data_IF_133198800761
#
_entry.id   IF_133198800761
#
_cell.length_a   1.000
_cell.length_b   1.000
_cell.length_c   1.000
_cell.angle_alpha   90.00
_cell.angle_beta   90.00
_cell.angle_gamma   90.00
#
_symmetry.space_group_name_H-M   'P 1'
#
loop_
_entity.id
_entity.type
_entity.pdbx_description
1 polymer ?
#
# COMPACT_ATOMS: atom_id res chain seq x y z
N UNK A 1 9.91 -24.10 5.79
CA UNK A 1 11.29 -24.49 6.28
C UNK A 1 12.51 -23.77 5.50
N UNK A 2 12.75 -24.09 4.06
CA UNK A 2 13.59 -23.21 3.27
C UNK A 2 13.71 -21.37 3.60
N UNK A 3 12.50 -20.81 3.39
CA UNK A 3 12.55 -19.76 3.64
C UNK A 3 12.93 -19.01 5.31
N UNK A 4 12.75 -19.62 6.09
CA UNK A 4 13.39 -19.73 7.69
C UNK A 4 14.81 -19.61 7.83
N UNK A 5 15.66 -20.71 6.80
CA UNK A 5 16.72 -21.01 6.90
C UNK A 5 17.54 -20.04 6.65
N UNK A 6 16.85 -19.70 4.40
CA UNK A 6 17.36 -18.58 4.19
C UNK A 6 17.65 -17.10 4.89
N UNK A 7 16.24 -16.73 5.76
CA UNK A 7 16.29 -15.30 6.33
C UNK A 7 17.74 -15.44 7.30
N UNK A 8 17.44 -16.46 8.64
CA UNK A 8 18.35 -16.96 9.50
C UNK A 8 19.93 -16.65 8.70
N UNK A 9 20.26 -17.13 8.08
CA UNK A 9 21.58 -16.71 7.33
C UNK A 9 21.64 -15.27 7.07
N UNK A 10 20.79 -14.59 6.39
CA UNK A 10 20.54 -13.46 6.27
C UNK A 10 20.73 -12.45 7.32
N UNK A 11 19.78 -12.99 8.02
CA UNK A 11 20.30 -11.99 9.29
C UNK A 11 21.88 -12.43 9.95
N UNK A 12 22.51 -13.68 9.74
CA UNK A 12 23.51 -14.28 10.33
C UNK A 12 25.24 -12.68 9.50
N UNK A 13 24.68 -12.70 8.15
CA UNK A 13 25.80 -11.73 7.57
C UNK A 13 25.37 -10.62 7.58
N UNK A 14 24.26 -10.38 8.16
CA UNK A 14 24.01 -8.61 8.61
C UNK A 14 23.58 -7.82 7.48
N UNK A 15 22.16 -9.19 6.83
CA UNK A 15 21.52 -8.76 5.43
C UNK A 15 20.34 -8.65 5.75
N UNK A 16 19.52 -7.14 5.82
CA UNK A 16 18.42 -7.20 6.11
C UNK A 16 17.70 -6.84 5.34
N UNK A 17 15.82 -7.37 4.82
CA UNK A 17 15.24 -6.67 4.22
C UNK A 17 14.76 -5.32 4.69
N UNK A 18 14.11 -4.42 3.90
CA UNK A 18 13.11 -3.44 4.56
C UNK A 18 11.61 -3.63 5.11
N UNK A 19 11.47 -5.07 4.98
CA UNK A 19 10.17 -5.98 5.38
C UNK A 19 10.04 -6.11 6.58
N UNK A 20 11.74 -6.64 6.84
CA UNK A 20 11.86 -7.03 7.97
C UNK A 20 12.21 -6.15 9.53
N UNK A 21 12.24 -4.52 9.27
CA UNK A 21 12.91 -3.95 10.26
C UNK A 21 11.93 -3.35 11.09
N UNK A 22 10.51 -3.35 11.02
CA UNK A 22 9.54 -3.48 12.26
C UNK A 22 9.84 -4.61 13.04
N UNK A 23 9.86 -5.91 12.23
CA UNK A 23 10.26 -7.07 13.27
C UNK A 23 11.44 -7.34 14.12
N UNK A 24 12.49 -6.70 13.55
CA UNK A 24 14.03 -6.09 14.19
C UNK A 24 14.05 -4.75 15.42
N UNK A 25 13.16 -4.15 15.13
CA UNK A 25 13.17 -2.95 16.13
C UNK A 25 11.63 -3.33 17.44
N UNK A 26 10.82 -4.44 16.85
CA UNK A 26 9.92 -5.01 18.31
C UNK A 26 10.78 -5.76 18.81
N UNK A 27 11.74 -6.74 18.52
CA UNK A 27 12.53 -7.55 19.19
C UNK A 27 13.33 -6.96 20.50
N UNK A 28 14.11 -5.52 19.39
CA UNK A 28 14.92 -4.76 19.90
C UNK A 28 14.58 -4.35 21.19
N UNK A 29 13.21 -3.61 21.13
CA UNK A 29 11.93 -3.25 21.89
C UNK A 29 12.30 -3.87 23.23
N UNK A 30 11.69 -5.32 22.98
CA UNK A 30 11.24 -6.30 23.79
C UNK A 30 12.30 -6.12 24.59
N UNK A 31 13.54 -7.08 24.21
CA UNK A 31 14.83 -7.14 24.69
C UNK A 31 15.65 -6.30 25.68
N UNK A 32 15.63 -4.81 25.30
CA UNK A 32 16.01 -3.88 25.91
C UNK A 32 15.04 -2.81 26.19
N UNK A 33 14.10 -3.10 27.31
CA UNK A 33 13.14 -2.22 27.82
C UNK A 33 13.51 -0.45 28.40
N UNK A 34 14.60 -0.42 28.43
CA UNK A 34 15.75 1.12 28.63
C UNK A 34 15.59 1.65 27.25
N UNK A 35 16.08 1.19 25.85
CA UNK A 35 15.90 1.41 24.82
C UNK A 35 14.54 2.23 24.61
N UNK A 36 13.26 1.43 24.86
CA UNK A 36 11.70 1.76 24.45
C UNK A 36 11.87 2.91 25.50
N UNK A 37 12.13 3.13 26.58
CA UNK A 37 12.35 4.11 27.24
C UNK A 37 12.56 5.64 27.02
N UNK A 38 14.38 4.98 26.57
CA UNK A 38 14.60 6.25 26.02
C UNK A 38 13.93 6.71 24.79
N UNK A 39 13.02 6.21 24.04
CA UNK A 39 12.93 6.52 22.54
C UNK A 39 11.38 7.01 23.08
N UNK A 40 10.51 6.97 24.10
CA UNK A 40 9.44 7.52 24.40
C UNK A 40 10.03 8.90 25.10
N UNK A 41 10.65 8.93 26.10
CA UNK A 41 11.28 10.00 26.53
C UNK A 41 12.02 11.16 25.98
N UNK A 42 12.46 10.43 24.82
CA UNK A 42 12.98 11.62 23.13
C UNK A 42 12.10 11.86 22.49
N UNK A 43 11.07 11.23 21.67
CA UNK A 43 9.75 11.49 21.33
C UNK A 43 8.41 11.65 21.94
N UNK A 44 8.71 12.57 22.59
CA UNK A 44 7.21 13.08 23.20
C UNK A 44 5.75 13.28 22.43
N UNK A 45 6.10 12.97 21.22
CA UNK A 45 5.02 13.36 20.38
C UNK A 45 4.87 12.30 19.41
N UNK A 46 4.12 11.57 18.77
CA UNK A 46 4.12 10.89 17.40
C UNK A 46 2.88 10.88 16.77
N UNK A 47 3.01 11.55 15.06
CA UNK A 47 1.36 10.90 14.40
C UNK A 47 2.00 10.15 13.45
N UNK A 48 1.20 9.00 13.31
CA UNK A 48 1.05 8.53 12.24
C UNK A 48 0.27 8.64 11.33
N UNK A 49 -0.14 8.74 9.95
CA UNK A 49 -0.54 8.92 8.98
C UNK A 49 -0.68 7.46 8.29
N UNK A 50 -1.93 7.68 7.60
CA UNK A 50 -2.39 6.33 6.50
C UNK A 50 -2.12 5.15 7.80
N UNK A 51 -2.21 5.66 9.32
CA UNK A 51 -2.48 4.36 9.99
C UNK A 51 -3.45 3.01 9.97
N UNK A 52 -4.40 2.97 9.01
CA UNK A 52 -5.05 1.83 8.62
C UNK A 52 -3.73 0.99 7.70
N UNK A 53 -3.17 1.19 7.33
CA UNK A 53 -1.68 0.74 6.03
C UNK A 53 -1.06 0.13 7.94
N UNK A 54 -1.16 0.31 9.08
CA UNK A 54 0.14 0.16 9.89
C UNK A 54 -0.68 -1.93 10.35
N UNK A 55 1.03 -2.46 10.11
CA UNK A 55 0.54 -3.71 10.33
C UNK A 55 0.54 -4.31 11.84
N UNK A 56 0.57 -5.50 12.27
CA UNK A 56 0.52 -5.81 13.64
C UNK A 56 1.76 -5.80 14.47
N UNK A 57 2.79 -5.95 13.61
CA UNK A 57 4.14 -5.89 14.81
C UNK A 57 4.37 -4.36 14.68
N UNK A 58 4.29 -3.47 14.23
CA UNK A 58 3.74 -2.07 13.97
C UNK A 58 2.77 -1.14 15.43
N UNK A 59 1.76 -2.16 14.93
CA UNK A 59 1.23 -1.98 16.57
C UNK A 59 1.46 -2.14 18.10
N UNK A 60 2.15 -3.56 17.78
CA UNK A 60 3.15 -3.69 18.99
C UNK A 60 4.56 -3.15 19.42
N UNK A 61 4.86 -2.39 18.45
CA UNK A 61 5.60 -1.65 18.87
C UNK A 61 5.19 -0.18 19.68
N UNK A 62 4.20 0.21 18.51
CA UNK A 62 3.49 1.43 19.67
C UNK A 62 2.77 1.41 20.68
N UNK A 63 2.48 -0.16 21.56
CA UNK A 63 1.94 -0.30 22.88
C UNK A 63 3.05 -0.27 23.40
N UNK A 64 4.63 -0.92 23.00
CA UNK A 64 5.51 -0.65 24.07
C UNK A 64 5.63 0.51 24.49
N UNK A 65 5.84 1.47 23.44
CA UNK A 65 6.23 2.52 23.47
C UNK A 65 5.38 3.47 24.42
N UNK A 66 4.18 3.15 24.30
CA UNK A 66 2.86 4.03 25.22
C UNK A 66 3.30 3.39 26.57
N UNK A 67 3.20 2.02 26.61
CA UNK A 67 3.36 1.71 28.42
C UNK A 67 4.87 1.87 28.49
N UNK A 68 6.33 2.74 28.07
CA UNK A 68 7.63 3.39 28.31
C UNK A 68 6.99 4.89 28.69
N UNK A 69 5.74 5.02 28.20
CA UNK A 69 5.41 6.42 28.35
C UNK A 69 5.73 7.77 27.37
N UNK A 70 5.32 7.02 26.34
CA UNK A 70 5.07 7.92 25.50
C UNK A 70 3.05 7.50 25.05
N UNK A 71 2.82 9.42 25.74
CA UNK A 71 1.38 9.45 25.95
C UNK A 71 0.79 9.51 24.66
N UNK A 72 1.40 10.89 24.22
CA UNK A 72 0.68 11.25 23.33
C UNK A 72 1.04 10.89 21.35
N UNK A 73 0.07 9.78 20.95
CA UNK A 73 0.22 9.32 20.17
C UNK A 73 -1.16 9.90 19.42
N UNK A 74 -1.16 10.30 17.77
CA UNK A 74 -2.25 10.68 17.16
C UNK A 74 -2.33 9.40 15.81
N UNK A 75 -3.46 8.65 15.42
CA UNK A 75 -3.51 7.64 14.57
C UNK A 75 -4.56 8.20 13.75
N UNK A 76 -3.89 8.62 12.27
CA UNK A 76 -4.52 9.36 11.45
C UNK A 76 -4.74 8.34 10.08
N UNK A 77 -6.01 7.85 9.65
CA UNK A 77 -6.01 7.50 8.87
C UNK A 77 -7.81 7.26 8.10
N UNK A 78 -7.99 6.57 7.57
CA UNK A 78 -9.42 6.34 7.06
C UNK A 78 -9.48 4.41 6.51
N UNK A 79 -9.81 3.68 7.68
CA UNK A 79 -9.94 2.26 7.13
C UNK A 79 -10.79 1.85 5.90
N UNK A 80 -11.39 2.79 4.82
CA UNK A 80 -12.06 2.02 3.57
C UNK A 80 -10.98 2.46 2.51
N UNK A 81 -9.33 3.27 2.81
CA UNK A 81 -8.56 3.23 2.11
C UNK A 81 -7.37 2.13 2.42
N UNK A 82 -7.60 1.28 3.04
CA UNK A 82 -6.61 0.39 3.36
C UNK A 82 -6.32 -0.71 1.98
N UNK A 83 -5.38 -0.39 1.33
CA UNK A 83 -4.73 -1.48 -0.08
C UNK A 83 -4.06 -2.10 -0.10
N UNK A 84 -3.49 -2.46 1.23
CA UNK A 84 -2.05 -3.27 2.14
C UNK A 84 -2.35 -4.26 2.82
N UNK A 85 -3.57 -4.91 2.92
CA UNK A 85 -4.05 -6.06 3.69
C UNK A 85 -3.23 -7.39 3.12
N UNK A 86 -2.94 -7.27 1.82
CA UNK A 86 -1.90 -8.44 1.93
C UNK A 86 -0.86 -8.63 2.19
N UNK A 87 -0.48 -7.29 2.39
CA UNK A 87 0.98 -7.50 3.05
C UNK A 87 1.08 -6.93 4.62
N UNK A 88 -0.06 -7.62 5.24
CA UNK A 88 0.25 -7.61 6.75
C UNK A 88 -0.63 -6.28 7.67
N UNK A 89 -0.75 -5.30 6.42
CA UNK A 89 -1.66 -4.04 7.38
C UNK A 89 -3.39 -4.87 8.12
N UNK A 90 -3.48 -4.08 9.24
CA UNK A 90 -4.53 -4.49 10.22
C UNK A 90 -5.34 -3.29 10.61
N UNK A 91 -6.35 -2.89 9.33
CA UNK A 91 -7.24 -1.71 9.28
C UNK A 91 -7.95 -2.19 11.01
N UNK A 92 -8.31 -3.53 11.23
CA UNK A 92 -9.36 -3.64 12.71
C UNK A 92 -8.58 -2.67 14.17
N UNK A 93 -7.11 -3.19 13.75
CA UNK A 93 -6.77 -2.56 14.96
C UNK A 93 -6.43 -0.68 15.07
N UNK A 94 -6.63 -0.04 14.22
CA UNK A 94 -6.64 1.14 14.05
C UNK A 94 -8.12 1.47 14.57
N UNK A 95 -9.51 0.51 14.21
CA UNK A 95 -10.53 0.62 14.37
C UNK A 95 -10.78 0.57 15.97
N UNK A 96 -10.15 -0.92 16.63
CA UNK A 96 -10.14 -1.34 17.76
C UNK A 96 -9.85 -0.20 18.62
N UNK A 97 -8.83 1.11 18.18
CA UNK A 97 -7.92 1.90 19.03
C UNK A 97 -9.41 3.09 18.74
N UNK A 98 -9.95 3.67 17.43
CA UNK A 98 -11.09 4.27 17.57
C UNK A 98 -12.21 4.15 18.17
N UNK A 99 -12.59 2.42 18.40
CA UNK A 99 -13.88 2.37 19.25
C UNK A 99 -13.39 2.33 20.54
N UNK A 100 -12.55 2.40 21.65
CA UNK A 100 -11.73 2.13 22.44
C UNK A 100 -11.63 3.27 23.61
N UNK A 101 -12.99 4.01 24.25
CA UNK A 101 -13.02 4.98 24.60
C UNK A 101 -12.36 5.33 25.98
N UNK A 102 -12.17 4.29 26.66
CA UNK A 102 -11.35 4.32 27.74
C UNK A 102 -9.98 4.75 27.87
N UNK A 103 -9.18 4.12 26.38
CA UNK A 103 -7.91 4.45 26.35
C UNK A 103 -7.56 5.66 24.89
N UNK A 104 -8.86 6.00 24.48
CA UNK A 104 -8.24 7.10 23.12
C UNK A 104 -9.58 7.53 22.98
N UNK A 105 -8.82 9.03 21.95
CA UNK A 105 -10.35 10.19 22.23
C UNK A 105 -10.17 9.42 20.65
N UNK A 106 -11.63 9.01 20.24
CA UNK A 106 -11.82 8.83 18.69
C UNK A 106 -12.49 10.22 18.21
N UNK A 107 -11.69 10.77 16.91
CA UNK A 107 -12.41 11.91 16.16
C UNK A 107 -13.08 11.84 15.22
N UNK A 108 -13.82 12.23 14.76
CA UNK A 108 -14.38 11.26 13.22
C UNK A 108 -14.23 13.10 12.61
N UNK A 109 -13.18 13.06 11.11
CA UNK A 109 -13.42 13.76 10.25
C UNK A 109 -14.17 13.97 9.02
N UNK A 110 -15.84 14.66 9.46
CA UNK A 110 -16.87 14.46 8.79
C UNK A 110 -16.63 15.51 7.57
N UNK A 111 -15.75 16.54 7.33
CA UNK A 111 -15.93 17.26 6.63
C UNK A 111 -15.08 17.02 5.60
N UNK A 112 -15.38 16.84 4.51
CA UNK A 112 -14.55 16.33 2.66
C UNK A 112 -14.29 17.78 1.92
N UNK A 113 -13.01 18.21 2.18
CA UNK A 113 -13.05 19.52 1.34
C UNK A 113 -12.05 19.08 0.04
N UNK A 114 -12.02 17.78 -0.74
CA UNK A 114 -11.02 17.70 -1.51
C UNK A 114 -12.19 17.36 -2.95
N UNK A 115 -13.60 16.84 -2.38
CA UNK A 115 -13.90 15.87 -3.13
C UNK A 115 -15.79 16.40 -2.93
N UNK A 116 -16.29 16.84 -4.58
CA UNK A 116 -16.94 17.38 -4.40
C UNK A 116 -19.01 16.41 -3.82
N UNK A 117 -20.04 16.90 -4.03
CA UNK A 117 -20.54 16.47 -2.84
C UNK A 117 -21.26 15.39 -4.04
N UNK A 118 -21.57 15.20 -5.32
CA UNK A 118 -21.53 13.75 -6.53
C UNK A 118 -20.99 12.35 -6.29
N UNK A 119 -19.21 13.00 -5.85
CA UNK A 119 -18.03 12.33 -5.55
C UNK A 119 -18.88 11.29 -3.96
N UNK A 120 -18.70 12.42 -3.42
CA UNK A 120 -19.22 11.86 -1.86
C UNK A 120 -20.39 11.34 -1.53
N UNK A 121 -21.32 11.19 -2.12
CA UNK A 121 -22.86 10.44 -2.21
C UNK A 121 -22.41 8.96 -2.87
N UNK A 122 -21.20 9.15 -3.67
CA UNK A 122 -21.04 7.66 -4.71
C UNK A 122 -20.34 6.58 -3.71
N UNK A 123 -19.01 7.60 -3.17
CA UNK A 123 -18.63 6.79 -2.55
C UNK A 123 -19.01 6.54 -1.05
N UNK A 124 -19.95 7.09 -0.52
CA UNK A 124 -20.63 6.96 0.84
C UNK A 124 -21.57 5.58 0.47
N UNK A 125 -21.95 5.58 -0.30
CA UNK A 125 -22.85 3.68 -0.75
C UNK A 125 -22.14 2.72 -0.23
N UNK A 126 -20.65 2.87 -0.61
CA UNK A 126 -19.67 1.58 -0.49
C UNK A 126 -18.88 1.67 1.29
N UNK A 127 -19.59 2.87 2.09
CA UNK A 127 -19.41 3.07 3.42
C UNK A 127 -20.24 2.36 4.22
N UNK A 128 -20.34 1.61 5.34
CA UNK A 128 -21.44 1.19 6.63
C UNK A 128 -22.05 2.34 6.92
N UNK A 129 -23.52 2.02 6.56
CA UNK A 129 -24.89 2.84 7.57
C UNK A 129 -24.67 3.73 8.29
N UNK A 130 -23.17 2.68 9.48
CA UNK A 130 -24.04 3.52 10.89
C UNK A 130 -22.85 4.45 11.35
N UNK A 131 -21.91 4.61 10.17
CA UNK A 131 -20.77 5.81 10.27
C UNK A 131 -21.70 7.26 10.39
N UNK A 132 -20.58 8.20 10.72
CA UNK A 132 -21.19 9.28 10.57
C UNK A 132 -21.04 9.93 8.88
N UNK A 133 -22.64 10.59 8.39
CA UNK A 133 -22.26 11.30 7.62
C UNK A 133 -21.10 12.11 7.07
N UNK A 134 -20.05 11.77 5.72
CA UNK A 134 -18.97 13.14 5.26
C UNK A 134 -20.12 14.24 4.63
N UNK A 135 -19.87 15.69 4.96
CA UNK A 135 -20.25 16.56 4.25
C UNK A 135 -19.32 16.98 3.12
N UNK A 136 -19.83 17.33 2.17
CA UNK A 136 -18.83 17.92 1.48
C UNK A 136 -18.88 19.63 1.47
N UNK A 137 -17.70 19.86 1.79
CA UNK A 137 -17.29 21.40 1.52
C UNK A 137 -17.84 22.08 0.06
N UNK A 138 -17.13 21.35 -1.10
CA UNK A 138 -17.28 22.37 -2.27
C UNK A 138 -18.61 21.42 -2.52
N UNK A 139 -19.40 22.99 -2.90
CA UNK A 139 -20.59 22.67 -3.40
C UNK A 139 -21.02 22.92 -4.92
N UNK A 140 -19.79 22.28 -5.79
CA UNK A 140 -20.06 23.11 -7.14
C UNK A 140 -21.00 21.83 -7.53
N UNK A 141 -21.67 22.31 -8.31
CA UNK A 141 -23.32 21.38 -8.80
C UNK A 141 -22.76 20.72 -10.67
N UNK A 142 -21.90 21.56 -10.93
CA UNK A 142 -21.61 21.28 -12.56
C UNK A 142 -20.29 19.94 -12.80
N UNK A 143 -20.12 19.18 -11.75
CA UNK A 143 -19.75 17.72 -11.82
C UNK A 143 -20.33 17.38 -13.00
N UNK A 144 -19.90 16.28 -13.86
CA UNK A 144 -20.22 15.20 -14.31
C UNK A 144 -20.92 14.43 -13.94
N UNK A 145 -21.72 13.44 -14.07
CA UNK A 145 -22.43 12.22 -14.10
C UNK A 145 -21.75 11.81 -13.83
N UNK A 146 -21.13 10.11 -12.69
CA UNK A 146 -20.78 9.11 -12.73
C UNK A 146 -21.55 8.19 -13.52
N UNK A 147 -20.42 7.83 -14.43
CA UNK A 147 -20.99 6.68 -15.44
C UNK A 147 -20.35 5.33 -15.67
N UNK A 148 -21.59 4.55 -15.63
CA UNK A 148 -21.11 2.77 -15.70
C UNK A 148 -20.99 2.68 -16.56
N UNK A 149 -19.65 2.46 -17.25
CA UNK A 149 -20.03 1.68 -18.76
C UNK A 149 -19.25 -0.05 -18.79
N UNK A 150 -20.08 -0.77 -19.26
CA UNK A 150 -19.85 -2.20 -19.13
C UNK A 150 -19.00 -2.24 -20.69
N UNK A 151 -18.12 -3.51 -20.30
CA UNK A 151 -17.13 -3.32 -21.47
C UNK A 151 -16.84 -5.23 -21.33
N UNK A 152 -16.68 -5.48 -22.25
CA UNK A 152 -16.32 -7.37 -22.86
C UNK A 152 -14.42 -7.13 -22.32
N UNK A 153 -14.41 -8.38 -21.26
CA UNK A 153 -12.81 -8.74 -20.36
C UNK A 153 -11.87 -9.21 -22.05
N UNK A 154 -12.43 -9.23 -22.87
CA UNK A 154 -11.44 -9.67 -23.91
C UNK A 154 -11.23 -8.11 -24.66
N UNK A 155 -11.92 -7.01 -25.01
CA UNK A 155 -11.73 -5.93 -25.60
C UNK A 155 -12.41 -4.63 -24.76
N UNK A 156 -11.09 -3.97 -24.28
CA UNK A 156 -10.96 -2.55 -23.58
C UNK A 156 -11.34 -1.33 -24.61
N UNK A 157 -11.10 -1.67 -25.66
CA UNK A 157 -11.05 -0.49 -26.63
C UNK A 157 -12.26 0.28 -26.80
N UNK A 158 -13.72 -0.24 -26.51
CA UNK A 158 -15.06 0.65 -27.11
C UNK A 158 -15.10 1.19 -25.02
N UNK A 159 -14.79 0.71 -23.97
CA UNK A 159 -14.77 1.50 -23.34
C UNK A 159 -13.73 2.62 -23.07
N UNK A 160 -12.66 2.28 -23.46
CA UNK A 160 -11.50 3.80 -23.57
C UNK A 160 -12.42 5.13 -24.58
N UNK A 161 -12.43 4.25 -25.87
CA UNK A 161 -13.23 5.47 -26.82
C UNK A 161 -14.16 6.24 -26.62
N UNK A 162 -15.26 5.29 -25.45
CA UNK A 162 -16.33 6.56 -24.70
C UNK A 162 -15.90 7.21 -23.86
N UNK A 163 -14.98 7.09 -23.23
CA UNK A 163 -14.00 8.08 -21.47
C UNK A 163 -13.50 8.75 -22.82
N UNK A 164 -12.85 8.37 -23.62
CA UNK A 164 -12.11 10.01 -24.13
C UNK A 164 -13.23 10.78 -25.20
N UNK A 165 -14.09 10.23 -25.53
CA UNK A 165 -14.98 11.12 -26.24
C UNK A 165 -15.88 12.16 -25.11
N UNK A 166 -16.30 11.40 -23.75
CA UNK A 166 -16.06 12.15 -22.96
C UNK A 166 -16.00 12.75 -21.81
N UNK A 167 -14.79 12.78 -21.59
CA UNK A 167 -13.16 13.91 -21.67
C UNK A 167 -13.82 14.57 -23.18
N UNK A 168 -13.38 14.73 -23.92
CA UNK A 168 -13.24 15.73 -25.32
C UNK A 168 -14.53 16.58 -25.01
N UNK A 169 -15.69 15.95 -24.93
CA UNK A 169 -17.21 16.85 -25.36
C UNK A 169 -16.85 17.50 -23.95
N UNK A 170 -16.19 17.64 -22.60
CA UNK A 170 -16.47 18.59 -21.47
C UNK A 170 -14.81 19.70 -21.71
N UNK A 171 -14.41 19.31 -22.66
CA UNK A 171 -12.57 20.03 -22.40
C UNK A 171 -12.02 19.40 -21.78
N UNK A 172 -12.14 18.28 -21.21
CA UNK A 172 -11.27 17.69 -19.87
C UNK A 172 -9.76 17.39 -20.58
N UNK A 173 -8.85 18.14 -19.82
CA UNK A 173 -7.68 17.91 -20.46
C UNK A 173 -6.50 17.29 -19.60
N UNK A 174 -7.02 17.32 -18.40
CA UNK A 174 -6.13 16.53 -17.49
C UNK A 174 -7.43 15.42 -17.01
N UNK A 175 -6.81 14.23 -17.21
CA UNK A 175 -7.52 12.48 -17.05
C UNK A 175 -7.24 11.80 -16.96
N UNK A 176 -7.20 10.86 -16.17
CA UNK A 176 -6.51 9.42 -16.33
C UNK A 176 -7.53 8.44 -15.87
N UNK A 177 -6.95 7.32 -16.30
CA UNK A 177 -7.41 6.05 -16.02
C UNK A 177 -6.46 5.22 -15.17
N UNK A 178 -7.23 4.42 -14.22
CA UNK A 178 -6.89 3.44 -13.27
C UNK A 178 -6.90 2.37 -13.31
N UNK A 179 -6.13 0.90 -13.57
CA UNK A 179 -6.57 -0.24 -13.86
C UNK A 179 -5.70 -1.08 -12.82
N UNK A 180 -6.11 -2.25 -12.66
CA UNK A 180 -5.55 -3.14 -11.55
C UNK A 180 -4.55 -4.06 -12.53
N UNK A 181 -3.35 -3.87 -11.77
CA UNK A 181 -2.39 -4.69 -12.78
C UNK A 181 -1.35 -4.32 -13.97
N UNK A 182 -0.28 -4.70 -13.96
CA UNK A 182 0.17 -4.17 -15.22
C UNK A 182 0.59 -4.36 -16.51
N UNK A 183 -0.08 -5.49 -16.74
CA UNK A 183 -0.47 -6.35 -17.65
C UNK A 183 -1.90 -5.80 -18.28
N UNK A 184 -2.81 -4.98 -18.14
CA UNK A 184 -3.84 -4.24 -18.38
C UNK A 184 -3.28 -2.92 -19.03
N UNK A 185 -2.61 -2.26 -17.92
CA UNK A 185 -2.04 -0.89 -18.03
C UNK A 185 -1.20 -0.86 -19.29
N UNK A 186 0.22 -1.88 -19.43
CA UNK A 186 0.46 -2.12 -21.03
C UNK A 186 0.07 -2.53 -22.03
N UNK A 187 -1.06 -3.40 -21.89
CA UNK A 187 -2.12 -3.27 -22.88
C UNK A 187 -2.84 -1.93 -23.70
N UNK A 188 -3.54 -1.18 -22.05
CA UNK A 188 -3.93 -0.02 -23.11
C UNK A 188 -2.88 1.05 -23.77
N UNK A 189 -1.72 1.02 -22.89
CA UNK A 189 -0.45 1.89 -23.78
C UNK A 189 -0.60 1.51 -24.96
N UNK A 190 -0.73 0.04 -25.42
CA UNK A 190 -0.06 -0.35 -27.09
C UNK A 190 1.21 -1.02 -26.93
N UNK A 191 1.91 -0.78 -25.81
CA UNK A 191 2.72 -1.57 -25.27
C UNK A 191 2.63 -2.97 -25.91
N UNK A 192 2.75 -3.83 -26.39
CA UNK A 192 2.96 -5.07 -27.06
C UNK A 192 3.71 -5.72 -25.51
N UNK A 193 3.08 -6.81 -24.97
CA UNK A 193 3.47 -7.54 -24.09
C UNK A 193 5.25 -7.53 -24.84
N UNK A 194 6.23 -7.28 -24.36
CA UNK A 194 8.09 -7.39 -24.70
C UNK A 194 8.18 -8.63 -24.84
N UNK A 195 8.34 -9.11 -26.15
CA UNK A 195 8.18 -10.09 -26.44
C UNK A 195 9.65 -10.48 -26.19
N UNK A 196 9.55 -11.35 -25.38
CA UNK A 196 10.62 -12.15 -24.75
C UNK A 196 10.98 -12.87 -25.51
N UNK A 197 12.75 -13.13 -25.97
CA UNK A 197 12.57 -14.51 -27.20
C UNK A 197 12.72 -15.33 -25.96
N UNK A 198 12.80 -15.63 -24.49
CA UNK A 198 12.80 -16.14 -24.12
C UNK A 198 11.47 -16.97 -23.24
N UNK A 199 11.28 -18.49 -23.15
CA UNK A 199 10.33 -18.81 -22.91
C UNK A 199 10.56 -19.26 -20.96
N UNK A 200 11.42 -18.75 -20.88
CA UNK A 200 12.07 -18.42 -19.49
C UNK A 200 12.15 -17.31 -18.62
N UNK A 201 11.48 -16.91 -17.97
CA UNK A 201 11.57 -16.00 -17.17
C UNK A 201 12.97 -15.63 -16.84
N UNK A 202 14.52 -16.47 -16.29
CA UNK A 202 15.26 -16.56 -15.64
C UNK A 202 16.19 -15.55 -16.97
N UNK A 203 16.56 -15.84 -17.87
CA UNK A 203 17.08 -14.95 -18.84
C UNK A 203 16.41 -14.11 -19.08
N UNK A 204 15.29 -13.23 -19.30
CA UNK A 204 14.45 -12.16 -19.04
C UNK A 204 15.48 -11.29 -18.07
N UNK A 205 15.22 -12.03 -17.09
CA UNK A 205 15.14 -11.88 -15.21
C UNK A 205 16.77 -10.99 -15.32
N UNK A 206 17.56 -12.02 -15.97
CA UNK A 206 19.06 -11.51 -15.92
C UNK A 206 19.82 -10.10 -16.81
N UNK A 207 18.79 -10.27 -17.96
CA UNK A 207 18.80 -9.20 -18.77
C UNK A 207 18.50 -7.89 -18.15
N UNK A 208 17.40 -7.77 -17.22
CA UNK A 208 16.81 -6.94 -16.78
C UNK A 208 17.50 -6.27 -15.39
N UNK A 209 17.90 -7.25 -14.65
CA UNK A 209 19.25 -7.28 -13.25
C UNK A 209 20.54 -6.40 -14.05
N UNK A 210 21.03 -6.70 -15.27
CA UNK A 210 21.97 -6.38 -16.30
C UNK A 210 21.53 -4.38 -16.36
N UNK A 211 20.45 -4.53 -17.30
CA UNK A 211 19.95 -3.26 -17.46
C UNK A 211 20.48 -2.38 -16.26
N UNK A 212 19.69 -2.76 -15.26
CA UNK A 212 19.53 -1.79 -13.68
C UNK A 212 20.64 -1.57 -13.45
N UNK A 213 21.98 -2.54 -13.65
CA UNK A 213 23.02 -2.18 -13.13
C UNK A 213 23.88 -1.04 -14.11
N UNK A 214 23.37 -1.21 -15.39
CA UNK A 214 24.03 -0.43 -16.04
C UNK A 214 23.55 0.90 -16.18
N UNK A 215 22.16 0.99 -15.60
CA UNK A 215 21.40 2.41 -14.89
C UNK A 215 21.92 2.93 -13.79
N UNK A 216 23.05 2.52 -13.35
CA UNK A 216 23.23 2.25 -11.89
C UNK A 216 22.26 2.66 -10.85
N UNK A 217 21.52 1.16 -10.90
CA UNK A 217 19.97 1.35 -10.36
C UNK A 217 20.28 -0.36 -9.33
N UNK A 218 21.70 -0.05 -8.60
CA UNK A 218 22.48 -1.41 -7.66
C UNK A 218 21.14 -2.15 -7.32
N UNK A 219 20.79 -1.35 -6.71
CA UNK A 219 19.31 -2.09 -5.31
C UNK A 219 17.95 -3.11 -6.13
N UNK A 220 17.50 -2.70 -7.21
CA UNK A 220 16.75 -2.74 -8.60
C UNK A 220 17.61 -4.48 -9.00
N UNK A 221 18.65 -3.81 -9.26
CA UNK A 221 19.50 -5.32 -10.16
C UNK A 221 19.84 -6.45 -9.00
N UNK A 222 20.24 -5.74 -7.74
CA UNK A 222 20.42 -7.13 -6.73
C UNK A 222 19.07 -7.70 -6.50
N UNK A 223 17.80 -7.01 -6.39
CA UNK A 223 16.81 -7.46 -6.14
C UNK A 223 16.16 -8.49 -7.16
N UNK A 224 16.47 -8.40 -8.60
CA UNK A 224 16.19 -8.94 -10.15
C UNK A 224 16.29 -10.31 -9.40
N UNK A 225 18.25 -9.97 -9.75
CA UNK A 225 19.51 -11.26 -9.49
C UNK A 225 18.64 -12.76 -7.93
N UNK A 226 18.49 -11.75 -6.84
CA UNK A 226 18.04 -12.13 -5.95
C UNK A 226 16.55 -13.44 -6.07
N UNK A 227 15.32 -12.58 -6.97
CA UNK A 227 14.48 -13.39 -7.67
C UNK A 227 14.72 -14.85 -8.41
N UNK A 228 15.57 -14.70 -9.30
CA UNK A 228 16.63 -15.79 -9.65
C UNK A 228 16.97 -16.78 -9.27
N UNK A 229 17.66 -16.62 -7.76
CA UNK A 229 18.18 -17.64 -7.20
C UNK A 229 16.98 -18.00 -6.67
N UNK A 230 15.87 -17.34 -5.74
CA UNK A 230 14.90 -18.04 -4.90
C UNK A 230 14.07 -18.60 -5.60
N UNK A 231 13.56 -18.08 -7.18
CA UNK A 231 13.12 -19.34 -7.97
C UNK A 231 13.86 -20.55 -8.49
N UNK A 232 15.10 -20.74 -8.74
CA UNK A 232 16.10 -21.51 -9.16
C UNK A 232 15.85 -22.81 -7.89
N UNK A 233 15.76 -22.31 -6.97
CA UNK A 233 15.98 -23.08 -5.57
C UNK A 233 14.50 -23.53 -5.05
N UNK A 234 13.10 -22.57 -5.26
CA UNK A 234 11.91 -22.73 -4.96
C UNK A 234 11.12 -22.15 -6.41
N UNK A 235 10.72 -23.44 -7.52
CA UNK A 235 10.34 -22.91 -8.26
C UNK A 235 8.86 -22.86 -8.30
N UNK A 236 8.25 -23.12 -6.76
CA UNK A 236 7.30 -23.29 -6.55
C UNK A 236 6.62 -21.68 -5.46
N UNK A 237 7.44 -21.27 -5.67
CA UNK A 237 7.17 -19.90 -4.65
C UNK A 237 6.85 -19.05 -4.99
N UNK A 238 5.58 -18.46 -4.33
CA UNK A 238 4.80 -17.36 -4.37
C UNK A 238 5.63 -16.15 -4.42
N UNK A 239 5.32 -15.15 -5.36
CA UNK A 239 5.68 -13.93 -5.60
C UNK A 239 5.62 -12.89 -4.01
N UNK A 240 4.49 -12.93 -3.02
CA UNK A 240 4.82 -12.44 -2.04
C UNK A 240 5.62 -13.26 -1.02
N UNK A 241 6.23 -14.48 -1.10
CA UNK A 241 7.15 -15.29 -0.32
C UNK A 241 8.73 -14.91 -0.63
N UNK A 242 8.87 -14.22 -2.04
CA UNK A 242 9.81 -13.40 -2.04
C UNK A 242 10.00 -11.71 -2.05
#
# INVERSE_FOLDING_TARGET
KYSKAIKEAQIQMGLLKTSDSAFFALNLLKKYPRLAKYLAFKFQYLIIDEAQDTSEVQHSILEILYQQGLKNIDLVGDPYQCLYQWRDASPQLFLQKFDDKENWNGIYLSENRRSTKRIIDIFSTLRRTSEKAIIAIQNEHTDPPVHVIKYSSSDYSPAIKHYETLCSNRGLTSNCILVRGNTLRNSLLGKEAEFSPWNDSVPYSLIDAKIHMQSNEIKEAVKTVRRIVIQFWNPGASYSEL
#
